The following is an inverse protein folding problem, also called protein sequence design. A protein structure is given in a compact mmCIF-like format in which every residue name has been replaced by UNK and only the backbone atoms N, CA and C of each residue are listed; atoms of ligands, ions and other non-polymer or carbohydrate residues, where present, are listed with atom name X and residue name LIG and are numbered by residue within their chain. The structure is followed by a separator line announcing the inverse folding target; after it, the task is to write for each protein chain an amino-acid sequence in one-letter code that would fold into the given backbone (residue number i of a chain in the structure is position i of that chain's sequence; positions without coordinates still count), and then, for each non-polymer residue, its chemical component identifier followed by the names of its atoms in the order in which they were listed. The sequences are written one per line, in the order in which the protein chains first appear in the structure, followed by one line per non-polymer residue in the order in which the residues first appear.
data_IF_871264429060
#
_entry.id   IF_871264429060
#
_cell.length_a   1.000
_cell.length_b   1.000
_cell.length_c   1.000
_cell.angle_alpha   90.00
_cell.angle_beta   90.00
_cell.angle_gamma   90.00
#
_symmetry.space_group_name_H-M   'P 1'
#
loop_
_entity.id
_entity.type
_entity.pdbx_description
1 polymer ?
#
# COMPACT_ATOMS: atom_id res chain seq x y z
N UNK A 1 -5.36 8.88 26.32
CA UNK A 1 -5.38 8.99 25.18
C UNK A 1 -4.82 8.43 24.48
N UNK A 2 -5.12 7.81 23.41
CA UNK A 2 -4.46 6.99 22.10
C UNK A 2 -3.89 7.65 21.81
N UNK A 3 -2.55 7.95 21.38
CA UNK A 3 -1.96 8.51 20.15
C UNK A 3 -2.26 7.84 19.09
N UNK A 4 -2.70 8.64 18.07
CA UNK A 4 -2.83 8.21 16.76
C UNK A 4 -1.62 8.49 15.77
N UNK A 5 -0.60 7.48 16.05
CA UNK A 5 0.88 7.06 15.44
C UNK A 5 0.19 7.29 13.79
N UNK A 6 0.59 7.86 13.08
CA UNK A 6 0.13 7.62 11.91
C UNK A 6 0.78 6.44 11.13
N UNK A 7 -0.36 5.47 10.64
CA UNK A 7 0.25 4.88 9.48
C UNK A 7 0.57 4.50 8.34
N UNK A 8 0.74 6.18 8.00
CA UNK A 8 0.75 6.47 6.29
C UNK A 8 2.55 6.16 6.38
N UNK A 9 2.69 5.43 5.16
CA UNK A 9 3.82 4.67 4.48
C UNK A 9 4.27 3.54 5.35
N UNK A 10 3.81 2.96 6.01
CA UNK A 10 3.97 1.76 6.68
C UNK A 10 3.27 0.71 5.98
N UNK A 11 4.19 -0.45 5.97
CA UNK A 11 3.38 -1.90 4.92
C UNK A 11 2.12 -2.52 5.93
N UNK A 12 1.93 -3.33 5.32
CA UNK A 12 0.67 -4.08 5.70
C UNK A 12 1.18 -5.58 5.14
N UNK A 13 1.82 -6.43 5.94
CA UNK A 13 1.87 -7.89 6.22
C UNK A 13 0.52 -8.77 6.88
N UNK A 14 -0.21 -9.78 5.48
CA UNK A 14 -1.32 -10.67 6.29
C UNK A 14 -0.59 -11.89 6.00
N UNK A 15 -1.00 -12.92 6.39
CA UNK A 15 -0.06 -13.89 6.49
C UNK A 15 1.46 -13.99 6.24
N UNK A 16 2.10 -13.34 6.84
CA UNK A 16 3.96 -13.42 6.38
C UNK A 16 4.15 -13.17 4.92
N UNK A 17 3.16 -12.45 4.37
CA UNK A 17 3.14 -11.80 3.14
C UNK A 17 3.39 -10.23 3.19
N UNK A 18 4.07 -9.14 2.67
CA UNK A 18 3.55 -7.92 2.56
C UNK A 18 2.83 -7.93 1.51
N UNK A 19 1.58 -7.27 1.93
CA UNK A 19 0.15 -7.53 0.51
C UNK A 19 0.36 -5.58 -0.10
N UNK A 20 0.58 -4.60 0.68
CA UNK A 20 0.39 -3.29 0.55
C UNK A 20 1.52 -2.37 1.17
N UNK A 21 1.15 -1.06 1.08
CA UNK A 21 1.76 0.27 1.65
C UNK A 21 0.54 1.05 2.35
N UNK A 22 0.49 1.28 3.25
CA UNK A 22 -0.56 2.60 3.66
C UNK A 22 -0.21 4.05 2.70
N UNK A 23 -1.08 4.50 1.61
CA UNK A 23 -0.75 5.43 1.11
C UNK A 23 -1.62 6.86 1.80
N UNK A 24 -2.85 6.70 2.65
CA UNK A 24 -3.51 7.50 3.52
C UNK A 24 -4.06 7.28 4.71
N UNK A 25 -4.06 7.66 6.08
CA UNK A 25 -4.63 7.22 6.72
C UNK A 25 -5.77 8.26 7.90
N UNK A 26 -6.78 7.51 7.58
CA UNK A 26 -8.06 8.34 7.90
C UNK A 26 -8.49 7.87 9.26
N UNK A 27 -9.23 9.12 10.06
CA UNK A 27 -9.79 8.40 11.51
C UNK A 27 -10.72 7.09 11.40
N UNK A 28 -11.13 6.68 10.07
CA UNK A 28 -12.37 5.68 9.94
C UNK A 28 -11.18 4.38 8.96
N UNK A 29 -10.91 4.77 8.07
CA UNK A 29 -10.62 3.92 6.97
C UNK A 29 -8.97 4.25 6.89
N UNK A 30 -8.00 3.32 5.71
CA UNK A 30 -7.00 3.15 5.64
C UNK A 30 -6.64 3.32 3.91
N UNK A 31 -6.08 3.85 2.92
CA UNK A 31 -6.23 3.51 1.73
C UNK A 31 -4.69 2.65 1.95
N UNK A 32 -4.90 1.32 1.17
CA UNK A 32 -3.74 0.75 1.12
C UNK A 32 -3.11 0.20 -0.94
N UNK A 33 -2.45 0.89 -0.98
CA UNK A 33 -1.65 0.55 -2.16
C UNK A 33 -1.02 -0.48 -1.93
N UNK A 34 -1.30 -1.63 -3.19
CA UNK A 34 -0.29 -2.92 -3.01
C UNK A 34 0.44 -3.15 -4.03
N UNK A 35 1.51 -3.64 -2.88
CA UNK A 35 2.53 -4.07 -3.66
C UNK A 35 3.22 -4.95 -3.95
N UNK A 36 4.14 -5.57 -5.08
CA UNK A 36 4.72 -6.61 -5.17
C UNK A 36 6.02 -6.69 -4.20
N UNK A 37 6.61 -7.67 -3.69
CA UNK A 37 7.72 -7.83 -2.84
C UNK A 37 8.47 -8.71 -3.99
N UNK A 38 9.66 -7.55 -4.06
CA UNK A 38 10.61 -8.14 -5.74
C UNK A 38 11.99 -8.87 -4.70
N UNK A 39 11.89 -9.10 -3.51
CA UNK A 39 13.38 -9.34 -2.97
C UNK A 39 13.93 -8.36 -2.42
N UNK A 40 14.78 -7.99 -3.15
CA UNK A 40 15.37 -6.74 -2.84
C UNK A 40 14.71 -5.44 -2.75
N UNK A 41 13.62 -5.18 -3.72
CA UNK A 41 12.76 -3.66 -3.90
C UNK A 41 11.08 -4.06 -3.50
N UNK A 42 10.43 -3.26 -2.96
CA UNK A 42 9.20 -3.49 -2.84
C UNK A 42 8.71 -2.22 -3.70
N UNK A 43 7.85 -3.26 -4.84
CA UNK A 43 7.30 -2.18 -5.82
C UNK A 43 5.75 -1.61 -5.50
N UNK A 44 5.32 -0.38 -5.98
CA UNK A 44 4.20 -0.15 -5.77
C UNK A 44 3.26 -0.15 -6.83
N UNK A 45 2.42 -0.45 -6.75
CA UNK A 45 1.11 -0.88 -8.24
C UNK A 45 0.46 -0.31 -8.31
N UNK A 46 -0.32 0.38 -9.33
CA UNK A 46 -1.23 1.12 -9.70
C UNK A 46 -2.61 1.05 -9.25
N UNK A 47 -2.86 -0.30 -8.04
CA UNK A 47 -4.10 -0.47 -7.24
C UNK A 47 -3.86 -0.36 -6.20
N UNK A 48 -5.13 0.11 -5.85
CA UNK A 48 -5.03 0.62 -4.43
C UNK A 48 -6.73 0.40 -3.68
N UNK A 49 -6.97 -0.26 -2.32
CA UNK A 49 -8.02 -0.28 -1.75
C UNK A 49 -8.26 0.22 -0.58
N UNK A 50 -9.23 0.69 -0.19
CA UNK A 50 -9.45 1.17 1.27
C UNK A 50 -10.26 -0.21 2.12
N UNK A 51 -9.95 0.34 3.23
CA UNK A 51 -10.24 -0.57 4.25
C UNK A 51 -10.47 -0.24 5.86
N UNK A 52 -11.69 -0.61 6.25
CA UNK A 52 -11.91 0.32 7.89
C UNK A 52 -11.16 -0.32 8.58
N UNK A 53 -10.32 0.65 9.39
CA UNK A 53 -9.25 0.37 10.68
C UNK A 53 -9.62 -0.58 11.63
N UNK A 54 -10.85 -0.94 12.04
CA UNK A 54 -11.65 -1.85 12.60
C UNK A 54 -11.21 -3.31 12.33
N UNK A 55 -11.06 -3.34 10.57
CA UNK A 55 -11.30 -4.75 10.28
C UNK A 55 -9.63 -4.87 10.24
N UNK A 56 -8.84 -4.10 10.27
CA UNK A 56 -7.10 -4.06 10.46
C UNK A 56 -6.71 -4.45 11.84
N UNK A 57 -7.18 -3.53 12.64
CA UNK A 57 -6.53 -3.55 13.86
C UNK A 57 -7.09 -5.08 15.09
N UNK A 58 -8.09 -5.58 14.45
CA UNK A 58 -8.71 -6.73 15.27
C UNK A 58 -8.39 -7.42 14.64
N UNK A 59 -7.84 -7.53 13.45
CA UNK A 59 -7.47 -8.90 12.72
C UNK A 59 -6.61 -9.43 13.15
N UNK A 60 -6.33 -10.75 13.70
CA UNK A 60 -5.14 -11.59 14.00
C UNK A 60 -4.07 -11.60 13.40
N UNK A 61 -4.40 -11.64 11.72
CA UNK A 61 -3.60 -12.01 10.62
C UNK A 61 -3.41 -10.76 9.42
N UNK A 62 -3.60 -9.80 10.14
CA UNK A 62 -3.12 -8.82 9.49
C UNK A 62 -1.78 -7.81 10.44
N UNK A 63 -0.47 -7.38 9.93
CA UNK A 63 0.43 -6.47 10.98
C UNK A 63 1.00 -5.50 10.04
N UNK A 64 1.42 -4.43 10.68
CA UNK A 64 1.49 -3.14 9.84
C UNK A 64 3.25 -3.54 10.11
N UNK A 65 3.83 -2.89 9.63
CA UNK A 65 5.40 -3.42 9.40
C UNK A 65 6.39 -1.91 8.83
N UNK A 66 7.07 -1.97 9.75
CA UNK A 66 8.02 -0.83 9.25
C UNK A 66 9.32 -1.71 8.72
N UNK A 67 9.66 -1.48 6.96
CA UNK A 67 11.08 -2.53 6.39
C UNK A 67 11.87 -1.10 5.81
N UNK A 68 12.90 -0.97 6.23
CA UNK A 68 13.93 -0.94 5.52
C UNK A 68 14.30 -0.51 3.92
N UNK A 69 13.58 -2.17 3.59
CA UNK A 69 12.94 -1.84 1.78
C UNK A 69 13.44 -0.67 0.82
N UNK A 70 13.62 -0.43 -0.10
CA UNK A 70 13.19 0.52 -0.57
C UNK A 70 12.43 0.35 -1.25
N UNK A 71 11.68 1.27 -1.79
CA UNK A 71 10.24 1.59 -2.39
C UNK A 71 10.10 2.37 -3.59
N UNK A 72 9.71 1.08 -4.71
CA UNK A 72 9.76 2.11 -5.75
C UNK A 72 8.25 2.02 -6.43
N UNK A 73 8.33 2.83 -6.92
CA UNK A 73 6.96 3.72 -8.14
C UNK A 73 6.86 3.04 -9.25
N UNK A 74 6.11 1.92 -9.87
CA UNK A 74 6.23 1.93 -11.48
C UNK A 74 6.27 2.93 -11.82
N UNK A 75 6.98 4.06 -13.16
CA UNK A 75 6.94 4.47 -14.06
C UNK A 75 5.75 4.18 -14.68
N UNK A 76 4.34 5.48 -14.46
CA UNK A 76 3.76 5.02 -15.40
C UNK A 76 3.67 5.48 -16.40
N UNK A 77 4.11 4.82 -17.79
CA UNK A 77 4.28 5.03 -19.20
C UNK A 77 3.03 5.75 -19.84
N UNK A 78 2.53 6.70 -20.02
CA UNK A 78 1.95 7.26 -20.37
C UNK A 78 1.77 6.83 -21.98
N UNK A 79 0.41 6.44 -21.89
CA UNK A 79 0.13 5.20 -23.15
C UNK A 79 -0.08 6.52 -24.43
N UNK A 80 0.77 6.44 -25.29
CA UNK A 80 1.32 7.23 -26.33
C UNK A 80 -0.20 7.16 -27.21
N UNK A 81 -1.24 7.40 -26.70
CA UNK A 81 -2.26 7.38 -27.66
C UNK A 81 -1.94 8.34 -29.05
N UNK A 82 -1.46 7.59 -29.93
CA UNK A 82 -0.86 8.75 -31.70
C UNK A 82 -2.73 7.21 -31.88
N UNK A 83 -3.71 8.37 -31.83
CA UNK A 83 -4.74 8.20 -32.19
C UNK A 83 -4.73 8.83 -34.29
N UNK A 84 -4.04 7.92 -35.00
CA UNK A 84 -3.92 7.89 -36.40
C UNK A 84 -5.56 8.42 -36.58
N UNK A 85 -6.36 9.28 -36.95
CA UNK A 85 -7.45 9.56 -37.92
C UNK A 85 -6.83 9.60 -39.13
N UNK A 86 -7.38 8.34 -39.73
CA UNK A 86 -7.27 8.21 -41.61
C UNK A 86 -8.38 8.60 -41.66
#
# INVERSE_FOLDING_TARGET
MVEHSPLKGKLVEVAGRIIGMVAEDNKKTLLIRQVHDGGKEIMLLEKAMYFDKSSIINSYWIKIINSDKPIEELPVKPLDVRCNFF
#
